data_IF_726041446765
#
_entry.id   IF_726041446765
#
_cell.length_a   1.000
_cell.length_b   1.000
_cell.length_c   1.000
_cell.angle_alpha   90.00
_cell.angle_beta   90.00
_cell.angle_gamma   90.00
#
_symmetry.space_group_name_H-M   'P 1'
#
loop_
_entity.id
_entity.type
_entity.pdbx_description
1 polymer ?
#
# COMPACT_ATOMS: atom_id res chain seq x y z
N UNK A 1 6.97 -11.02 0.89
CA UNK A 1 7.31 -9.76 0.72
C UNK A 1 8.08 -9.26 0.64
N UNK A 2 9.33 -9.31 -0.07
CA UNK A 2 10.50 -8.86 -0.52
C UNK A 2 10.27 -7.17 -1.04
N UNK A 3 10.79 -6.30 -0.90
CA UNK A 3 10.35 -5.00 -1.72
C UNK A 3 10.83 -4.92 -3.29
N UNK A 4 10.01 -4.27 -3.61
CA UNK A 4 9.85 -4.12 -5.18
C UNK A 4 9.36 -5.75 -5.96
N UNK A 5 8.95 -6.55 -5.15
CA UNK A 5 7.98 -7.57 -5.66
C UNK A 5 7.04 -6.71 -6.21
N UNK A 6 6.39 -7.11 -7.50
CA UNK A 6 5.26 -6.77 -8.07
C UNK A 6 4.10 -7.90 -7.23
N UNK A 7 4.09 -8.33 -6.61
CA UNK A 7 3.04 -9.35 -5.52
C UNK A 7 1.93 -8.28 -4.69
N UNK A 8 0.91 -7.98 -4.68
CA UNK A 8 0.13 -7.18 -4.64
C UNK A 8 -0.57 -8.15 -3.35
N UNK A 9 -0.66 -7.56 -1.71
CA UNK A 9 -1.18 -8.62 -0.83
C UNK A 9 -1.68 -7.98 -0.17
N UNK A 10 -2.54 -8.83 0.63
CA UNK A 10 -3.52 -8.09 1.87
C UNK A 10 -3.93 -9.66 2.82
N UNK A 11 -4.48 -9.78 3.94
CA UNK A 11 -4.77 -10.57 4.88
C UNK A 11 -6.15 -10.02 5.05
N UNK A 12 -7.13 -11.80 4.84
CA UNK A 12 -8.42 -11.40 4.72
C UNK A 12 -8.83 -12.52 5.92
N UNK A 13 -9.92 -11.90 7.29
CA UNK A 13 -10.39 -12.76 8.50
C UNK A 13 -11.55 -13.40 7.64
N UNK A 14 -11.37 -15.05 6.98
CA UNK A 14 -12.92 -15.32 6.94
C UNK A 14 -13.53 -15.86 8.13
N UNK A 15 -13.39 -16.02 9.38
CA UNK A 15 -13.47 -16.63 10.47
C UNK A 15 -14.86 -15.59 11.48
N UNK A 16 -15.15 -16.14 11.66
CA UNK A 16 -16.45 -15.73 13.14
C UNK A 16 -15.30 -15.23 14.17
N UNK A 17 -14.03 -15.67 14.39
CA UNK A 17 -13.15 -14.69 15.82
C UNK A 17 -12.32 -13.91 15.02
N UNK A 18 -11.64 -13.54 16.45
CA UNK A 18 -10.57 -12.70 16.51
C UNK A 18 -9.22 -13.41 15.46
N UNK A 19 -8.59 -12.49 14.40
CA UNK A 19 -7.17 -13.06 14.07
C UNK A 19 -6.24 -12.23 14.02
N UNK A 20 -4.92 -12.79 14.93
CA UNK A 20 -4.09 -11.45 15.13
C UNK A 20 -2.77 -12.19 14.26
N UNK A 21 -1.66 -10.70 13.92
CA UNK A 21 -0.74 -11.31 13.60
C UNK A 21 0.20 -10.29 13.69
N UNK A 22 1.76 -10.42 13.45
CA UNK A 22 2.78 -9.72 13.82
C UNK A 22 3.66 -9.27 12.11
N UNK A 23 3.53 -7.66 12.06
CA UNK A 23 3.93 -7.50 11.06
C UNK A 23 5.18 -6.53 11.49
N UNK A 24 6.63 -6.83 10.53
CA UNK A 24 7.56 -6.23 10.59
C UNK A 24 8.13 -5.70 9.30
N UNK A 25 8.56 -4.53 9.16
CA UNK A 25 8.97 -3.30 7.65
C UNK A 25 9.89 -2.71 8.43
N UNK A 26 10.69 -2.47 7.27
CA UNK A 26 11.90 -1.48 7.24
C UNK A 26 11.36 -0.12 7.05
N UNK A 27 11.98 1.01 8.18
CA UNK A 27 11.34 2.35 8.08
C UNK A 27 12.27 3.20 7.11
N UNK A 28 12.05 2.96 5.87
CA UNK A 28 12.89 3.58 4.97
C UNK A 28 12.24 5.29 4.68
N UNK A 29 13.56 6.04 4.62
CA UNK A 29 12.96 7.29 4.00
C UNK A 29 12.26 7.67 3.50
N UNK A 30 11.99 7.18 2.36
CA UNK A 30 10.95 7.25 0.91
C UNK A 30 10.42 5.89 0.65
N UNK A 31 9.10 5.88 0.67
CA UNK A 31 8.22 4.47 0.56
C UNK A 31 7.18 4.29 -0.85
N UNK A 32 7.57 3.65 -1.27
CA UNK A 32 5.88 3.59 -2.97
C UNK A 32 5.14 2.34 -2.76
N UNK A 33 3.79 2.54 -2.32
CA UNK A 33 2.82 1.67 -2.61
C UNK A 33 2.31 1.55 -3.93
N UNK A 34 1.91 0.28 -4.36
CA UNK A 34 0.82 0.72 -5.82
C UNK A 34 0.04 -0.39 -5.47
N UNK A 35 -1.42 0.29 -5.40
CA UNK A 35 -2.02 -0.61 -5.18
C UNK A 35 -3.06 -1.62 -6.37
N UNK A 36 -3.16 -2.63 -6.48
CA UNK A 36 -3.30 -3.87 -7.52
C UNK A 36 -4.16 -3.71 -7.73
N UNK A 37 -5.64 -3.37 -7.44
CA UNK A 37 -7.14 -3.77 -7.57
C UNK A 37 -7.39 -2.16 -8.19
N UNK A 38 -7.20 -1.53 -7.57
CA UNK A 38 -7.78 0.59 -7.49
C UNK A 38 -6.76 1.02 -8.20
N UNK A 39 -6.83 1.95 -9.17
CA UNK A 39 -5.60 2.89 -9.82
C UNK A 39 -5.35 4.40 -8.67
N UNK A 40 -4.40 3.38 -8.08
CA UNK A 40 -3.46 4.54 -6.42
C UNK A 40 -2.08 4.14 -6.12
N UNK A 41 -1.71 4.82 -6.04
CA UNK A 41 0.13 4.83 -5.51
C UNK A 41 -0.01 5.72 -4.57
N UNK A 42 0.53 4.83 -3.52
CA UNK A 42 1.08 6.24 -2.11
C UNK A 42 2.59 6.15 -2.35
N UNK A 43 2.84 7.45 -2.02
CA UNK A 43 4.04 7.42 -1.40
C UNK A 43 3.97 8.48 -0.34
N UNK A 44 5.28 7.95 0.77
CA UNK A 44 5.30 8.40 1.56
C UNK A 44 6.81 8.35 1.79
N UNK A 45 7.20 10.06 2.28
CA UNK A 45 8.53 10.50 1.63
C UNK A 45 8.83 11.88 3.38
N UNK A 46 9.74 12.19 3.75
CA UNK A 46 9.58 13.00 5.18
C UNK A 46 8.46 12.94 6.08
N UNK A 47 7.57 11.63 6.21
CA UNK A 47 6.65 11.72 7.07
C UNK A 47 5.33 12.04 6.26
N UNK A 48 5.25 12.72 5.29
CA UNK A 48 4.31 12.97 4.57
C UNK A 48 3.61 11.63 3.58
N UNK A 49 2.43 11.52 3.43
CA UNK A 49 2.03 11.14 2.50
C UNK A 49 1.37 11.51 1.00
N UNK A 50 1.34 11.06 -0.04
CA UNK A 50 0.79 11.57 -1.18
C UNK A 50 0.37 10.69 -2.09
N UNK A 51 -1.38 10.60 -2.58
CA UNK A 51 -1.71 10.08 -3.61
C UNK A 51 -1.84 10.67 -4.87
N UNK A 52 -1.38 9.52 -5.70
CA UNK A 52 -1.55 9.53 -7.38
C UNK A 52 -2.53 8.47 -7.95
N UNK A 53 -2.92 8.69 -9.74
CA UNK A 53 -2.89 7.87 -9.99
C UNK A 53 -1.51 7.11 -10.61
N UNK A 54 -1.85 5.83 -11.10
CA UNK A 54 -0.67 5.51 -11.73
C UNK A 54 0.30 6.11 -12.56
N UNK A 55 -0.47 7.15 -13.83
CA UNK A 55 -0.47 7.59 -14.67
C UNK A 55 0.85 8.78 -13.58
N UNK A 56 0.20 9.30 -12.85
CA UNK A 56 1.14 9.95 -12.35
C UNK A 56 0.46 11.37 -11.23
N UNK A 57 -1.05 11.21 -12.03
CA UNK A 57 -1.46 12.71 -11.75
C UNK A 57 -2.26 12.50 -10.80
N UNK A 58 -2.95 13.23 -10.17
CA UNK A 58 -3.30 13.64 -8.37
C UNK A 58 -4.34 12.83 -8.15
N UNK A 59 -4.61 11.98 -7.35
CA UNK A 59 -5.83 11.31 -7.04
C UNK A 59 -6.44 11.86 -6.56
N UNK A 60 -7.75 12.01 -7.04
CA UNK A 60 -9.16 12.59 -6.90
C UNK A 60 -10.39 11.52 -6.73
N UNK A 61 -10.05 10.45 -6.62
CA UNK A 61 -11.51 9.07 -6.64
C UNK A 61 -11.23 8.54 -6.87
N UNK A 62 -12.25 7.73 -6.91
CA UNK A 62 -12.26 6.32 -7.77
C UNK A 62 -12.53 6.60 -9.65
N UNK A 63 -11.45 5.55 -9.82
CA UNK A 63 -11.61 5.44 -11.63
C UNK A 63 -12.38 4.22 -12.40
#
# INVERSE_FOLDING_TARGET
FPANVPDGHHFFNRSGAVAQFLVVGSKSKREVATYSDVDLVLTVEAGQASFAYKDGSTWEGPR
#
